data_IF_744905119649
#
_entry.id   IF_744905119649
#
_cell.length_a   1.000
_cell.length_b   1.000
_cell.length_c   1.000
_cell.angle_alpha   90.00
_cell.angle_beta   90.00
_cell.angle_gamma   90.00
#
_symmetry.space_group_name_H-M   'P 1'
#
loop_
_entity.id
_entity.type
_entity.pdbx_description
1 polymer ?
#
# COMPACT_ATOMS: atom_id res chain seq x y z
N UNK A 1 29.99 3.80 -15.32
CA UNK A 1 28.95 4.38 -14.52
C UNK A 1 29.00 4.59 -13.37
N UNK A 2 28.59 5.31 -12.46
CA UNK A 2 28.69 5.69 -11.46
C UNK A 2 26.95 4.67 -10.64
N UNK A 3 27.13 3.82 -9.92
CA UNK A 3 26.12 3.17 -9.39
C UNK A 3 25.74 4.23 -8.53
N UNK A 4 24.26 4.51 -8.25
CA UNK A 4 23.28 5.29 -7.32
C UNK A 4 23.92 4.81 -5.91
N UNK A 5 24.15 5.69 -4.77
CA UNK A 5 24.27 5.03 -3.04
C UNK A 5 22.61 4.88 -3.15
N UNK A 6 22.41 3.60 -2.93
CA UNK A 6 21.20 2.96 -2.93
C UNK A 6 21.06 3.19 -1.47
N UNK A 7 21.81 3.12 -0.06
CA UNK A 7 21.63 3.10 0.89
C UNK A 7 20.79 4.81 1.28
N UNK A 8 21.19 5.46 0.73
CA UNK A 8 21.01 7.24 0.65
C UNK A 8 20.04 7.86 0.01
N UNK A 9 19.57 6.68 -1.28
CA UNK A 9 18.68 7.02 -1.70
C UNK A 9 17.12 6.30 -0.98
N UNK A 10 17.27 5.05 -0.12
CA UNK A 10 16.43 4.65 0.52
C UNK A 10 16.04 5.21 2.22
N UNK A 11 16.95 6.22 2.15
CA UNK A 11 16.84 6.66 3.34
C UNK A 11 16.27 7.75 3.14
N UNK A 12 16.38 8.98 2.30
CA UNK A 12 15.37 9.96 1.67
C UNK A 12 14.12 9.56 0.88
N UNK A 13 14.36 7.98 0.74
CA UNK A 13 12.37 7.90 -0.08
C UNK A 13 11.99 7.08 1.05
N UNK A 14 11.51 6.49 1.88
CA UNK A 14 11.59 6.18 3.48
C UNK A 14 10.95 7.17 4.70
N UNK A 15 11.60 8.23 4.38
CA UNK A 15 11.30 9.41 4.64
C UNK A 15 10.51 10.67 4.24
N UNK A 16 10.59 10.35 3.29
CA UNK A 16 9.32 10.91 2.39
C UNK A 16 7.88 10.35 2.48
N UNK A 17 7.97 8.57 2.44
CA UNK A 17 6.72 7.80 2.84
C UNK A 17 6.11 8.34 4.11
N UNK A 18 6.73 7.64 4.78
CA UNK A 18 6.90 8.01 6.68
C UNK A 18 6.38 9.86 6.83
N UNK A 19 6.83 10.74 6.24
CA UNK A 19 6.01 11.77 6.10
C UNK A 19 4.86 12.13 5.79
N UNK A 20 4.12 11.41 5.29
CA UNK A 20 2.95 11.52 4.90
C UNK A 20 1.63 10.95 5.60
N UNK A 21 2.08 9.98 6.64
CA UNK A 21 1.35 9.05 7.69
C UNK A 21 0.60 9.75 8.78
N UNK A 22 1.00 11.15 9.00
CA UNK A 22 0.23 11.91 9.44
C UNK A 22 -1.22 12.48 8.96
N UNK A 23 -1.11 12.09 7.86
CA UNK A 23 -2.31 12.72 6.58
C UNK A 23 -2.95 11.82 6.14
N UNK A 24 -2.73 10.79 6.32
CA UNK A 24 -3.41 9.47 5.92
C UNK A 24 -4.37 8.86 6.47
N UNK A 25 -5.60 8.88 6.69
CA UNK A 25 -6.64 7.64 7.36
C UNK A 25 -7.39 6.97 6.60
N UNK A 26 -7.49 5.85 7.18
CA UNK A 26 -7.27 5.37 8.53
C UNK A 26 -5.50 5.06 8.62
N UNK A 27 -5.27 4.90 9.36
CA UNK A 27 -3.14 5.05 9.68
C UNK A 27 -2.86 3.77 8.19
N UNK A 28 -1.81 3.82 7.88
CA UNK A 28 -1.30 3.06 6.71
C UNK A 28 -0.64 2.29 7.41
N UNK A 29 -0.69 0.89 6.95
CA UNK A 29 0.33 -0.18 7.32
C UNK A 29 1.90 0.14 6.01
N UNK A 30 2.73 0.23 6.28
CA UNK A 30 3.94 0.02 5.05
C UNK A 30 4.43 -1.10 4.36
N UNK A 31 4.25 -1.56 3.07
CA UNK A 31 4.01 -2.64 2.58
C UNK A 31 5.15 -2.57 1.36
N UNK A 32 5.96 -3.54 1.46
CA UNK A 32 6.58 -4.05 -0.11
C UNK A 32 5.40 -5.15 -0.74
N UNK A 33 5.21 -4.59 -2.57
CA UNK A 33 4.37 -5.79 -3.39
C UNK A 33 5.38 -6.38 -4.24
N UNK A 34 5.18 -7.63 -4.23
CA UNK A 34 5.47 -8.66 -5.07
C UNK A 34 4.10 -8.78 -6.38
N UNK A 35 4.55 -8.01 -7.51
CA UNK A 35 3.85 -8.45 -8.81
C UNK A 35 4.43 -8.79 -9.69
N UNK A 36 3.98 -9.58 -11.15
CA UNK A 36 4.79 -9.92 -11.92
C UNK A 36 6.16 -9.76 -12.02
N UNK A 37 6.55 -10.09 -11.16
CA UNK A 37 8.17 -10.05 -10.96
C UNK A 37 9.06 -8.70 -10.47
N UNK A 38 8.61 -7.84 -10.15
CA UNK A 38 8.46 -6.46 -10.30
C UNK A 38 8.30 -6.55 -8.23
N UNK A 39 8.95 -5.53 -8.05
CA UNK A 39 8.98 -5.05 -5.86
C UNK A 39 8.36 -3.97 -6.44
N UNK A 40 7.30 -3.20 -5.55
CA UNK A 40 6.51 -2.07 -5.44
C UNK A 40 6.66 -1.84 -3.97
N UNK A 41 6.41 -0.23 -3.65
CA UNK A 41 6.81 -0.16 -2.27
C UNK A 41 5.29 1.01 -2.45
N UNK A 42 4.86 0.75 -1.04
CA UNK A 42 3.90 1.46 -1.04
C UNK A 42 2.99 1.42 0.90
N UNK A 43 1.39 1.35 0.88
CA UNK A 43 1.10 1.07 2.08
C UNK A 43 -0.33 0.44 1.86
N UNK A 44 -0.93 0.08 2.72
CA UNK A 44 -2.44 -0.84 2.45
C UNK A 44 -3.04 0.14 3.81
N UNK A 45 -4.57 0.42 3.88
CA UNK A 45 -5.03 0.76 4.95
C UNK A 45 -6.11 -0.11 4.77
N UNK A 46 -6.91 -0.71 6.13
CA UNK A 46 -7.91 -1.63 6.31
C UNK A 46 -9.10 -0.41 5.96
N UNK A 47 -10.32 -0.50 5.38
CA UNK A 47 -10.73 0.14 4.80
C UNK A 47 -12.32 -0.38 5.40
N UNK A 48 -12.75 -1.36 5.77
CA UNK A 48 -13.93 -1.66 6.33
C UNK A 48 -13.92 -2.67 7.60
N UNK A 49 -12.79 -2.16 8.79
CA UNK A 49 -12.66 -3.04 9.74
C UNK A 49 -14.03 -3.86 10.22
N UNK A 50 -15.23 -3.42 10.18
CA UNK A 50 -16.29 -3.78 10.90
C UNK A 50 -17.01 -4.85 9.59
N UNK A 51 -16.79 -4.81 9.06
CA UNK A 51 -17.21 -5.91 7.83
C UNK A 51 -15.87 -6.81 7.66
N UNK A 52 -15.29 -6.50 7.31
CA UNK A 52 -13.97 -7.59 6.97
C UNK A 52 -13.17 -6.95 7.12
N UNK A 53 -12.14 -7.52 7.67
CA UNK A 53 -10.55 -6.63 7.62
C UNK A 53 -9.64 -7.02 6.61
N UNK A 54 -10.14 -8.26 5.97
CA UNK A 54 -9.29 -8.38 4.56
C UNK A 54 -9.38 -7.45 3.60
N UNK A 55 -10.35 -6.85 3.66
CA UNK A 55 -10.51 -5.54 2.82
C UNK A 55 -9.78 -4.06 2.97
N UNK A 56 -8.70 -4.55 2.04
CA UNK A 56 -7.73 -2.87 2.25
C UNK A 56 -7.34 -2.22 1.05
N UNK A 57 -7.70 -1.00 1.07
CA UNK A 57 -6.87 0.11 -0.31
C UNK A 57 -5.33 0.16 0.11
N UNK A 58 -5.10 -0.28 -1.23
CA UNK A 58 -3.26 -0.47 -1.51
C UNK A 58 -2.97 0.79 -2.30
N UNK A 59 -2.15 1.67 -1.55
CA UNK A 59 -1.51 2.26 -2.73
C UNK A 59 0.22 2.09 -2.93
N UNK A 60 0.64 2.08 -4.31
CA UNK A 60 1.46 1.95 -4.31
C UNK A 60 2.58 2.18 -5.64
N UNK A 61 3.60 2.01 -5.37
CA UNK A 61 4.60 3.11 -6.55
C UNK A 61 4.18 2.67 -7.91
N UNK A 62 3.98 3.46 -9.00
CA UNK A 62 3.56 3.45 -10.64
C UNK A 62 4.30 2.49 -10.81
N UNK A 63 5.99 2.45 -10.32
CA UNK A 63 7.28 1.56 -11.67
C UNK A 63 7.51 0.90 -10.26
N UNK A 64 7.96 -0.86 -10.72
CA UNK A 64 8.67 -1.62 -10.01
C UNK A 64 9.83 -0.57 -9.02
N UNK A 65 10.75 -1.12 -8.41
CA UNK A 65 11.54 -0.32 -7.76
C UNK A 65 13.29 -1.07 -8.52
N UNK A 66 14.47 -1.05 -8.77
CA UNK A 66 15.27 -1.49 -8.95
C UNK A 66 15.70 -2.32 -7.60
N UNK A 67 16.61 -3.53 -7.98
CA UNK A 67 16.81 -4.27 -7.24
C UNK A 67 17.34 -4.07 -5.51
N UNK A 68 18.42 -3.15 -6.12
CA UNK A 68 19.44 -2.58 -5.35
C UNK A 68 18.75 -1.69 -4.20
N UNK A 69 17.58 -0.94 -4.60
CA UNK A 69 16.99 0.18 -3.60
C UNK A 69 15.80 -0.97 -2.43
N UNK A 70 15.50 -2.12 -3.46
CA UNK A 70 14.89 -3.04 -2.74
C UNK A 70 15.64 -3.67 -1.08
N UNK A 71 16.59 -4.09 -1.82
CA UNK A 71 17.73 -4.28 -0.62
C UNK A 71 17.94 -3.61 0.19
N UNK A 72 18.23 -2.39 -0.10
CA UNK A 72 18.54 -1.09 0.72
C UNK A 72 17.22 -0.80 1.54
N UNK A 73 15.98 -0.99 1.10
CA UNK A 73 14.67 -0.91 2.02
C UNK A 73 14.38 -1.80 2.90
N UNK A 74 15.23 -3.49 1.99
CA UNK A 74 14.86 -4.22 3.57
C UNK A 74 15.70 -4.61 4.71
N UNK A 75 16.87 -3.02 4.35
CA UNK A 75 18.38 -3.75 5.66
C UNK A 75 17.52 -2.18 6.44
N UNK A 76 16.96 -1.09 5.99
CA UNK A 76 16.74 0.02 6.48
C UNK A 76 15.48 -0.20 7.32
N UNK A 77 14.27 -1.05 6.85
CA UNK A 77 13.07 -1.21 7.21
C UNK A 77 12.24 -2.95 7.28
N UNK A 78 13.49 -3.82 8.15
CA UNK A 78 13.72 -4.69 8.12
C UNK A 78 11.49 -5.51 8.25
N UNK A 79 11.22 -4.79 9.15
CA UNK A 79 9.35 -5.01 9.53
C UNK A 79 8.78 -4.22 8.81
N UNK A 80 8.62 -3.61 7.76
CA UNK A 80 7.98 -3.55 6.80
C UNK A 80 7.61 -4.68 6.11
N UNK A 81 5.80 -4.79 5.86
CA UNK A 81 5.08 -5.96 5.65
C UNK A 81 5.26 -6.49 4.52
N UNK A 82 5.74 -7.24 3.34
CA UNK A 82 5.82 -8.19 2.34
C UNK A 82 4.22 -8.76 1.77
N UNK A 83 4.30 -8.19 0.63
CA UNK A 83 3.05 -9.14 0.48
C UNK A 83 3.02 -9.41 -0.75
N UNK A 84 2.69 -10.66 -1.53
CA UNK A 84 2.39 -11.23 -2.71
C UNK A 84 1.09 -10.97 -3.19
N UNK A 85 0.72 -10.51 -4.40
CA UNK A 85 -0.09 -10.17 -5.50
C UNK A 85 -0.26 -10.93 -6.31
N UNK A 86 -1.59 -12.03 -6.18
CA UNK A 86 -1.91 -13.29 -7.39
C UNK A 86 -1.75 -12.31 -8.72
N UNK A 87 -1.21 -13.12 -9.38
CA UNK A 87 -1.09 -12.97 -10.88
C UNK A 87 -1.98 -12.16 -11.69
N UNK A 88 -3.28 -12.65 -11.45
CA UNK A 88 -4.92 -12.50 -12.03
C UNK A 88 -4.98 -10.84 -11.81
N UNK A 89 -4.33 -9.96 -10.79
CA UNK A 89 -4.25 -8.47 -10.42
C UNK A 89 -4.19 -8.21 -11.28
N UNK A 90 -4.96 -7.07 -11.83
CA UNK A 90 -4.35 -6.01 -12.45
C UNK A 90 -4.12 -4.78 -11.63
N UNK A 91 -2.43 -4.65 -11.17
CA UNK A 91 -2.49 -3.63 -10.64
C UNK A 91 -1.21 -2.52 -11.09
N UNK A 92 -1.94 -2.08 -12.42
CA UNK A 92 -1.50 -1.04 -13.81
C UNK A 92 -1.34 0.63 -12.52
N UNK A 93 -2.71 0.54 -12.05
CA UNK A 93 -3.00 1.96 -11.34
C UNK A 93 -1.91 2.23 -10.02
N UNK A 94 -2.10 3.50 -9.20
CA UNK A 94 -1.83 3.47 -8.35
C UNK A 94 -2.51 3.22 -7.11
N UNK A 95 -3.46 3.48 -6.66
CA UNK A 95 -4.55 2.76 -5.43
C UNK A 95 -5.31 1.49 -6.44
N UNK A 96 -5.71 0.66 -5.22
CA UNK A 96 -6.23 -0.29 -5.45
C UNK A 96 -7.55 -1.12 -4.40
N UNK A 97 -8.38 -1.12 -4.26
CA UNK A 97 -9.26 -1.93 -3.10
C UNK A 97 -9.05 -3.94 -3.91
N UNK A 98 -8.30 -4.15 -2.52
CA UNK A 98 -8.19 -5.81 -2.65
C UNK A 98 -8.54 -6.59 -1.52
N UNK A 99 -8.51 -7.84 -1.99
CA UNK A 99 -8.62 -8.62 -0.42
C UNK A 99 -7.01 -8.95 -0.23
N UNK A 100 -6.87 -8.79 1.33
CA UNK A 100 -5.57 -9.34 1.90
C UNK A 100 -6.08 -10.92 2.69
N UNK A 101 -5.35 -11.87 2.61
CA UNK A 101 -5.46 -12.96 3.55
C UNK A 101 -3.86 -12.92 3.77
N UNK A 102 -3.48 -13.01 4.80
CA UNK A 102 -2.33 -12.63 5.37
C UNK A 102 -1.25 -11.94 5.14
N UNK A 103 -0.11 -12.71 3.59
CA UNK A 103 0.47 -12.03 3.02
C UNK A 103 0.76 -12.15 1.85
N UNK A 104 -1.24 -12.50 1.51
CA UNK A 104 -1.50 -12.44 -0.13
C UNK A 104 -2.57 -11.52 -0.25
N UNK A 105 -2.27 -10.55 -1.69
CA UNK A 105 -3.19 -10.19 -2.18
C UNK A 105 -3.89 -10.74 -3.30
N UNK A 106 -5.00 -10.90 -3.55
CA UNK A 106 -6.26 -11.15 -3.89
C UNK A 106 -7.52 -10.07 -4.82
N UNK A 107 -8.12 -10.93 -5.50
CA UNK A 107 -9.73 -9.92 -5.77
C UNK A 107 -10.98 -10.62 -4.45
N UNK A 108 -11.32 -9.40 -4.20
CA UNK A 108 -12.85 -9.56 -3.48
C UNK A 108 -13.44 -10.68 -3.55
N UNK A 109 -14.01 -11.65 -2.75
CA UNK A 109 -14.99 -12.22 -2.74
C UNK A 109 -16.21 -11.65 -3.82
N UNK A 110 -17.33 -12.23 -4.09
CA UNK A 110 -18.66 -11.43 -4.93
C UNK A 110 -19.21 -11.04 -3.70
N UNK A 111 -19.12 -11.47 -2.18
CA UNK A 111 -19.69 -11.03 -0.94
C UNK A 111 -19.15 -9.46 -1.02
N UNK A 112 -17.57 -9.52 -0.57
CA UNK A 112 -17.22 -8.41 -0.30
C UNK A 112 -17.10 -7.16 -1.46
N UNK A 113 -17.38 -7.91 -2.77
CA UNK A 113 -17.28 -7.00 -4.07
C UNK A 113 -18.58 -6.21 -4.10
N UNK A 114 -19.60 -6.95 -3.77
CA UNK A 114 -21.07 -5.94 -3.73
C UNK A 114 -21.18 -5.36 -2.61
N UNK A 115 -20.47 -5.52 -1.53
CA UNK A 115 -20.33 -4.75 -0.24
C UNK A 115 -19.40 -3.52 -0.48
N UNK A 116 -18.29 -3.44 -1.14
CA UNK A 116 -17.81 -2.57 -1.49
C UNK A 116 -18.76 -1.65 -2.09
N UNK A 117 -19.08 -2.16 -3.55
CA UNK A 117 -20.41 -1.44 -4.49
C UNK A 117 -21.24 -0.65 -3.51
N UNK A 118 -21.29 -1.26 -2.63
CA UNK A 118 -23.13 -0.98 -2.07
C UNK A 118 -22.75 0.78 -1.11
N UNK A 119 -21.05 0.58 -0.28
CA UNK A 119 -20.49 1.46 -0.04
C UNK A 119 -19.10 2.05 -0.41
N UNK A 120 -19.62 3.03 -1.07
CA UNK A 120 -18.27 3.69 -1.76
C UNK A 120 -17.64 4.66 -0.96
N UNK A 121 -16.27 4.29 -0.54
CA UNK A 121 -15.29 5.06 -0.30
C UNK A 121 -15.27 6.43 -0.71
N UNK A 122 -16.52 7.05 0.66
CA UNK A 122 -16.72 9.03 0.32
C UNK A 122 -15.32 9.43 0.93
N UNK A 123 -14.45 10.03 0.34
CA UNK A 123 -13.89 10.88 1.00
C UNK A 123 -14.41 11.62 1.57
N UNK A 124 -14.05 11.27 3.10
CA UNK A 124 -14.79 12.35 4.04
C UNK A 124 -14.08 13.46 4.10
N UNK A 125 -15.12 14.82 3.37
CA UNK A 125 -14.95 15.92 3.63
C UNK A 125 -14.00 16.18 5.43
N UNK A 126 -13.01 16.68 5.08
CA UNK A 126 -12.49 16.85 7.08
C UNK A 126 -13.55 17.92 7.34
N UNK A 127 -14.63 17.19 8.24
CA UNK A 127 -15.95 17.66 8.67
C UNK A 127 -14.83 18.73 9.27
N UNK A 128 -15.31 20.11 8.87
CA UNK A 128 -14.62 21.43 9.92
C UNK A 128 -15.67 21.83 10.84
N UNK A 129 -14.86 20.77 12.08
CA UNK A 129 -15.65 20.68 13.25
C UNK A 129 -14.90 21.20 13.95
N UNK A 130 -13.85 22.57 13.64
CA UNK A 130 -12.98 23.09 14.86
C UNK A 130 -13.84 24.56 14.40
N UNK A 131 -14.96 24.72 15.19
CA UNK A 131 -15.74 26.01 15.80
C UNK A 131 -16.23 25.97 16.97
N UNK A 132 -15.51 25.74 17.86
CA UNK A 132 -16.20 26.73 18.59
C UNK A 132 -14.57 26.61 20.08
#
# INVERSE_FOLDING_TARGET
MIQPNWENVAKHFLKSLISMHPYIHPTPIDVMVEWRKGMYIGHIQIIFPDYSPEIVSLSKSSNHLQDGLVDAIRRLDPNRLNLMADERLDLTGRIHVLRRLENILTNPTPEQAGYIAAHPLYHREVDASIRN
#
